data_IF_851786375149
#
_entry.id   IF_851786375149
#
_cell.length_a   1.000
_cell.length_b   1.000
_cell.length_c   1.000
_cell.angle_alpha   90.00
_cell.angle_beta   90.00
_cell.angle_gamma   90.00
#
_symmetry.space_group_name_H-M   'P 1'
#
loop_
_entity.id
_entity.type
_entity.pdbx_description
1 polymer ?
#
# COMPACT_ATOMS: atom_id res chain seq x y z
N UNK A 1 -38.16 19.25 19.06
CA UNK A 1 -37.60 18.74 17.54
C UNK A 1 -36.05 19.15 17.45
N UNK A 2 -35.12 18.04 17.68
CA UNK A 2 -33.66 18.34 17.62
C UNK A 2 -33.03 18.39 15.76
N UNK A 3 -32.66 19.28 15.36
CA UNK A 3 -32.35 19.40 14.04
C UNK A 3 -31.02 18.84 13.88
N UNK A 4 -30.79 17.56 13.49
CA UNK A 4 -29.21 17.00 13.16
C UNK A 4 -29.27 17.52 11.97
N UNK A 5 -27.95 18.59 12.25
CA UNK A 5 -27.43 19.23 10.78
C UNK A 5 -26.04 17.70 10.66
N UNK A 6 -26.59 16.92 9.22
CA UNK A 6 -25.99 16.50 8.83
C UNK A 6 -25.00 16.95 7.59
N UNK A 7 -23.36 17.02 8.87
CA UNK A 7 -22.22 17.25 8.65
C UNK A 7 -21.70 16.24 7.50
N UNK A 8 -21.96 16.68 5.77
CA UNK A 8 -21.66 15.76 5.13
C UNK A 8 -20.32 15.95 5.11
N UNK A 9 -19.25 15.20 5.37
CA UNK A 9 -17.97 15.21 5.46
C UNK A 9 -17.60 14.75 3.52
N UNK A 10 -17.71 15.91 3.06
CA UNK A 10 -17.11 15.83 1.71
C UNK A 10 -15.05 15.89 2.09
N UNK A 11 -14.84 14.65 1.97
CA UNK A 11 -13.65 14.43 2.14
C UNK A 11 -13.27 15.11 0.58
N UNK A 12 -12.38 16.40 1.03
CA UNK A 12 -11.82 16.95 -0.40
C UNK A 12 -10.17 16.27 0.38
N UNK A 13 -10.11 15.28 -0.44
CA UNK A 13 -8.61 14.39 -0.28
C UNK A 13 -7.62 15.14 -1.32
N UNK A 14 -7.14 16.51 -0.37
CA UNK A 14 -5.79 16.67 -0.47
C UNK A 14 -4.98 15.75 -0.86
N UNK A 15 -4.26 15.39 -1.86
CA UNK A 15 -3.38 14.70 -1.91
C UNK A 15 -1.87 15.10 -0.80
N UNK A 16 -2.61 15.12 0.19
CA UNK A 16 -1.25 15.18 1.17
C UNK A 16 -1.00 13.84 0.95
N UNK A 17 1.14 14.50 0.80
CA UNK A 17 1.92 12.33 0.82
C UNK A 17 1.36 12.09 1.71
N UNK A 18 0.51 10.89 1.55
CA UNK A 18 0.45 9.87 2.00
C UNK A 18 1.78 9.04 2.22
N UNK A 19 2.00 9.02 3.44
CA UNK A 19 2.87 7.77 4.04
C UNK A 19 2.04 6.76 5.17
N UNK A 20 2.98 5.98 5.45
CA UNK A 20 2.38 4.60 6.16
C UNK A 20 1.91 5.21 7.42
N UNK A 21 2.37 6.28 7.73
CA UNK A 21 1.77 7.29 8.95
C UNK A 21 1.03 8.74 8.85
N UNK A 22 0.75 9.63 9.62
CA UNK A 22 -0.33 10.44 9.94
C UNK A 22 1.09 11.56 9.60
N UNK A 23 1.17 11.73 8.37
CA UNK A 23 2.39 13.16 8.07
C UNK A 23 2.38 14.54 9.02
N UNK A 24 1.29 14.66 9.85
CA UNK A 24 0.75 15.55 10.52
C UNK A 24 1.27 15.08 12.43
N UNK A 25 1.81 13.65 12.51
CA UNK A 25 2.27 13.67 13.58
C UNK A 25 4.08 13.32 13.54
N UNK A 26 4.61 13.35 12.02
CA UNK A 26 5.91 13.44 11.82
C UNK A 26 6.43 14.27 12.90
N UNK A 27 7.43 13.86 13.61
CA UNK A 27 8.00 14.05 15.39
C UNK A 27 9.13 14.10 14.27
N UNK A 28 10.30 13.02 14.00
CA UNK A 28 11.40 13.08 13.40
C UNK A 28 11.93 13.33 12.52
N UNK A 29 13.22 13.48 12.08
CA UNK A 29 13.74 14.56 10.83
C UNK A 29 13.80 13.18 9.45
N UNK A 30 13.37 11.69 9.75
CA UNK A 30 13.47 10.97 8.81
C UNK A 30 11.86 11.01 8.38
N UNK A 31 10.79 11.05 9.71
CA UNK A 31 9.45 10.91 9.04
C UNK A 31 9.00 12.59 8.27
N UNK A 32 9.72 13.57 8.76
CA UNK A 32 9.19 14.77 7.91
C UNK A 32 9.82 15.11 6.73
N UNK A 33 11.02 14.44 6.63
CA UNK A 33 11.68 13.80 4.80
C UNK A 33 10.81 12.91 4.50
N UNK A 34 10.34 12.00 4.78
CA UNK A 34 9.09 11.27 3.76
C UNK A 34 8.10 12.04 3.65
N UNK A 35 7.56 12.81 4.24
CA UNK A 35 6.42 13.26 4.44
C UNK A 35 6.76 14.69 3.40
N UNK A 36 7.89 14.78 3.07
CA UNK A 36 8.02 15.96 2.13
C UNK A 36 8.53 15.85 1.02
N UNK A 37 8.70 14.50 0.59
CA UNK A 37 9.54 13.62 -0.08
C UNK A 37 7.90 12.67 -0.78
N UNK A 38 7.51 13.19 -1.75
CA UNK A 38 6.15 12.18 -2.95
C UNK A 38 6.69 10.95 -2.87
N UNK A 39 7.90 10.80 -3.27
CA UNK A 39 8.65 9.40 -3.78
C UNK A 39 8.74 8.74 -2.11
N UNK A 40 9.05 9.20 -1.59
CA UNK A 40 9.37 8.42 -0.59
C UNK A 40 8.06 8.02 0.58
N UNK A 41 6.92 9.00 0.13
CA UNK A 41 5.74 8.97 1.04
C UNK A 41 4.89 7.54 0.26
N UNK A 42 4.78 7.92 -1.23
CA UNK A 42 4.67 6.68 -1.54
C UNK A 42 5.27 5.34 -1.44
N UNK A 43 6.30 5.31 -1.23
CA UNK A 43 7.29 4.24 -0.67
C UNK A 43 7.00 3.30 0.28
N UNK A 44 6.95 4.39 1.18
CA UNK A 44 6.14 4.16 2.83
C UNK A 44 4.98 3.42 3.38
N UNK A 45 3.94 3.88 1.85
CA UNK A 45 2.62 3.35 1.93
C UNK A 45 2.97 2.15 1.60
N UNK A 46 3.69 2.13 0.25
CA UNK A 46 3.91 0.95 -0.39
C UNK A 46 4.32 -0.32 0.40
N UNK A 47 5.50 0.32 1.79
CA UNK A 47 5.77 -0.64 2.87
C UNK A 47 4.84 -1.23 4.16
N UNK A 48 3.75 -0.09 4.52
CA UNK A 48 2.48 -0.50 5.01
C UNK A 48 1.74 -1.72 4.22
N UNK A 49 1.35 -1.22 3.26
CA UNK A 49 0.81 -2.79 2.33
C UNK A 49 1.10 -3.61 2.42
N UNK A 50 2.95 -3.68 2.40
CA UNK A 50 3.71 -4.94 2.62
C UNK A 50 3.32 -5.73 3.90
N UNK A 51 3.63 -4.83 4.92
CA UNK A 51 3.26 -5.07 5.97
C UNK A 51 2.08 -5.95 6.87
N UNK A 52 0.93 -4.94 6.16
CA UNK A 52 -0.01 -5.39 6.40
C UNK A 52 -0.98 -7.16 5.39
N UNK A 53 -1.03 -6.98 4.43
CA UNK A 53 -0.29 -8.33 3.71
C UNK A 53 0.27 -9.28 4.28
N UNK A 54 1.75 -9.44 4.77
CA UNK A 54 2.73 -10.24 5.12
C UNK A 54 1.78 -10.78 7.49
N UNK A 55 0.86 -9.60 7.85
CA UNK A 55 0.69 -10.28 9.22
C UNK A 55 -0.76 -10.66 8.59
N UNK A 56 -1.99 -10.59 7.77
CA UNK A 56 -2.85 -11.13 7.54
C UNK A 56 -2.58 -12.37 6.60
N UNK A 57 -1.88 -12.52 5.88
CA UNK A 57 -0.85 -13.89 5.66
C UNK A 57 -1.15 -14.86 6.71
N UNK A 58 -0.42 -14.57 7.21
CA UNK A 58 -0.59 -15.76 9.21
C UNK A 58 -1.89 -15.32 9.68
N UNK A 59 -2.38 -14.56 10.11
CA UNK A 59 -3.89 -14.67 10.41
C UNK A 59 -4.50 -15.48 10.29
N UNK A 60 -4.91 -15.15 8.78
CA UNK A 60 -6.05 -15.66 7.83
C UNK A 60 -5.56 -16.45 6.80
N UNK A 61 -4.57 -16.75 6.33
CA UNK A 61 -4.27 -17.86 5.15
C UNK A 61 -3.81 -18.99 5.47
N UNK A 62 -3.42 -19.17 6.98
CA UNK A 62 -3.03 -20.82 7.57
C UNK A 62 -4.24 -21.61 8.36
N UNK A 63 -4.55 -22.81 7.89
CA UNK A 63 -5.57 -23.69 8.54
C UNK A 63 -4.41 -24.68 9.49
N UNK A 64 -3.21 -24.54 9.08
CA UNK A 64 -2.00 -25.34 9.64
C UNK A 64 -1.61 -24.74 10.74
N UNK A 65 -2.15 -22.94 11.40
CA UNK A 65 -1.57 -22.44 12.82
C UNK A 65 -2.11 -22.38 13.74
N UNK A 66 -1.98 -23.36 14.84
CA UNK A 66 -2.60 -22.54 16.04
C UNK A 66 -2.64 -21.01 16.54
N UNK A 67 -3.64 -20.79 17.28
CA UNK A 67 -4.08 -19.57 17.78
C UNK A 67 -2.47 -19.27 18.18
N UNK A 68 -1.71 -19.72 19.38
CA UNK A 68 -0.69 -19.84 19.96
C UNK A 68 0.63 -19.41 18.78
N UNK A 69 0.98 -20.04 17.89
CA UNK A 69 1.83 -19.96 16.81
C UNK A 69 1.29 -18.49 15.86
N UNK A 70 -0.15 -18.23 15.54
CA UNK A 70 -0.22 -16.93 15.31
C UNK A 70 0.30 -15.59 15.74
N UNK A 71 -0.07 -16.02 17.03
CA UNK A 71 0.39 -15.18 17.92
C UNK A 71 1.96 -14.54 17.79
N UNK A 72 2.89 -15.70 18.05
CA UNK A 72 3.97 -15.44 17.96
C UNK A 72 4.76 -14.98 17.11
N UNK A 73 4.02 -15.84 15.46
CA UNK A 73 4.30 -14.83 14.34
C UNK A 73 4.11 -13.15 14.57
N UNK A 74 3.05 -12.58 14.66
CA UNK A 74 2.80 -11.66 15.04
C UNK A 74 3.69 -10.91 16.05
N UNK A 75 4.32 -10.99 16.93
CA UNK A 75 4.91 -10.88 17.67
C UNK A 75 6.35 -10.27 17.41
N UNK A 76 6.71 -11.39 16.62
CA UNK A 76 7.87 -11.27 16.33
C UNK A 76 8.18 -10.36 15.08
N UNK A 77 6.87 -10.40 14.37
CA UNK A 77 7.06 -9.90 12.90
C UNK A 77 6.80 -7.72 13.05
N UNK A 78 5.83 -7.79 13.90
CA UNK A 78 5.93 -6.39 14.89
C UNK A 78 6.95 -5.67 15.78
N UNK A 79 8.12 -6.87 16.16
CA UNK A 79 9.25 -6.68 16.63
C UNK A 79 10.31 -5.94 15.58
N UNK A 80 10.15 -7.10 14.12
CA UNK A 80 10.82 -6.81 13.77
C UNK A 80 10.75 -5.46 12.64
N UNK A 81 9.55 -5.17 12.45
CA UNK A 81 9.09 -3.80 11.86
C UNK A 81 9.47 -2.72 12.67
N UNK A 82 9.51 -2.44 14.43
CA UNK A 82 9.65 -1.65 15.31
C UNK A 82 11.21 -1.34 14.81
N UNK A 83 11.88 -2.49 14.68
CA UNK A 83 13.58 -2.12 14.69
C UNK A 83 14.10 -1.54 13.29
N UNK A 84 12.88 -1.99 12.67
CA UNK A 84 13.41 -1.66 11.12
C UNK A 84 13.16 -0.17 11.26
N UNK A 85 12.16 0.64 11.61
CA UNK A 85 11.91 1.80 12.09
C UNK A 85 13.11 2.66 12.78
N UNK A 86 13.33 1.87 13.80
CA UNK A 86 14.24 2.50 14.78
C UNK A 86 15.64 2.27 13.57
N UNK A 87 15.91 1.71 13.20
CA UNK A 87 17.00 1.69 12.39
C UNK A 87 17.04 2.59 10.94
N UNK A 88 15.82 3.15 10.34
CA UNK A 88 15.64 3.76 9.08
C UNK A 88 15.83 5.10 9.93
N UNK A 89 15.56 5.06 11.16
CA UNK A 89 15.58 6.93 12.05
C UNK A 89 16.99 7.20 11.57
N UNK A 90 18.01 6.05 12.10
CA UNK A 90 19.43 6.56 11.30
C UNK A 90 20.07 7.31 10.33
N UNK A 91 19.06 7.67 8.89
CA UNK A 91 18.92 8.04 7.78
C UNK A 91 18.76 9.22 8.04
N UNK A 92 18.13 9.64 9.08
CA UNK A 92 17.74 11.45 9.26
C UNK A 92 16.90 11.58 7.69
N UNK A 93 17.54 12.75 6.94
CA UNK A 93 17.18 13.45 6.09
C UNK A 93 17.85 12.75 4.86
N UNK A 94 18.82 11.95 4.35
CA UNK A 94 19.36 11.22 3.35
C UNK A 94 18.17 10.36 2.76
N UNK A 95 17.69 10.95 1.94
CA UNK A 95 16.71 10.48 1.12
C UNK A 95 17.08 9.13 0.44
N UNK A 96 18.41 8.87 -0.31
CA UNK A 96 18.47 7.52 -0.79
C UNK A 96 18.95 6.46 0.64
N UNK A 97 19.32 6.54 1.45
CA UNK A 97 19.55 5.79 2.74
C UNK A 97 17.66 5.40 3.45
N UNK A 98 16.81 5.88 3.19
CA UNK A 98 16.02 6.27 3.32
C UNK A 98 14.93 5.24 2.45
N UNK A 99 15.46 5.44 1.13
CA UNK A 99 14.60 4.44 0.14
C UNK A 99 15.35 3.19 -0.37
N UNK A 100 16.85 2.95 0.65
CA UNK A 100 17.53 1.66 0.25
C UNK A 100 16.86 1.27 1.10
N UNK A 101 17.12 1.69 2.34
CA UNK A 101 15.84 0.25 3.73
C UNK A 101 15.11 0.15 3.42
N UNK A 102 13.91 1.37 3.54
CA UNK A 102 12.87 1.20 2.68
C UNK A 102 12.37 -0.23 1.57
N UNK A 103 12.99 -0.15 0.48
CA UNK A 103 13.18 -0.51 -0.74
C UNK A 103 13.84 -2.32 0.00
N UNK A 104 14.70 -2.64 0.62
CA UNK A 104 15.31 -3.90 1.47
C UNK A 104 14.24 -4.44 2.23
N UNK A 105 13.10 -3.44 2.65
CA UNK A 105 11.62 -3.91 3.96
C UNK A 105 11.01 -4.82 3.56
N UNK A 106 10.35 -3.57 1.99
CA UNK A 106 9.37 -4.16 1.43
C UNK A 106 9.86 -5.66 0.55
N UNK A 107 10.99 -5.80 0.43
CA UNK A 107 11.43 -7.26 -0.23
C UNK A 107 11.26 -8.29 1.15
N UNK A 108 11.96 -8.00 2.08
CA UNK A 108 11.93 -9.11 3.06
C UNK A 108 10.94 -9.42 3.11
N UNK A 109 9.46 -8.46 3.81
CA UNK A 109 8.15 -8.30 3.82
C UNK A 109 7.75 -9.26 2.54
N UNK A 110 7.72 -9.07 1.50
CA UNK A 110 7.11 -9.77 0.13
C UNK A 110 7.89 -11.20 0.48
N UNK A 111 9.19 -11.62 0.67
CA UNK A 111 10.08 -12.79 0.55
C UNK A 111 9.42 -13.61 1.75
N UNK A 112 8.87 -13.04 2.54
CA UNK A 112 8.11 -13.97 3.93
C UNK A 112 6.43 -14.16 3.81
N UNK A 113 6.12 -13.63 2.74
CA UNK A 113 4.72 -13.46 2.26
C UNK A 113 4.53 -14.78 1.53
N UNK A 114 5.87 -14.92 0.75
CA UNK A 114 5.48 -16.03 -0.25
C UNK A 114 5.26 -17.11 -0.07
N UNK A 115 4.06 -17.45 -0.48
CA UNK A 115 3.31 -18.65 -0.35
C UNK A 115 4.48 -19.86 -0.75
N UNK A 116 5.29 -20.55 -0.79
CA UNK A 116 6.18 -21.20 -1.72
C UNK A 116 5.70 -22.42 -1.44
N UNK A 117 5.41 -23.16 -0.48
CA UNK A 117 4.94 -24.49 -0.13
C UNK A 117 3.70 -24.97 0.51
N UNK A 118 2.75 -25.70 0.25
CA UNK A 118 1.75 -25.73 0.81
C UNK A 118 0.46 -24.23 1.50
N UNK A 119 -0.51 -24.30 0.66
CA UNK A 119 -1.75 -23.55 0.85
C UNK A 119 -2.18 -22.77 1.49
N UNK A 120 -1.27 -21.31 0.72
CA UNK A 120 -2.54 -20.31 0.39
C UNK A 120 -3.51 -20.13 -0.06
N UNK A 121 -4.41 -20.96 0.11
CA UNK A 121 -5.62 -21.04 -0.53
C UNK A 121 -6.29 -19.88 -0.08
N UNK A 122 -6.88 -18.97 -1.06
CA UNK A 122 -8.11 -18.62 -2.31
C UNK A 122 -8.62 -17.43 -0.91
N UNK A 123 -8.08 -17.54 0.63
CA UNK A 123 -9.22 -16.99 1.43
C UNK A 123 -9.36 -15.12 1.95
N UNK A 124 -8.67 -14.57 1.07
CA UNK A 124 -8.75 -13.21 1.31
C UNK A 124 -8.23 -12.48 0.04
N UNK A 125 -9.19 -11.91 -1.16
CA UNK A 125 -9.42 -11.04 -1.57
C UNK A 125 -8.72 -9.91 -1.33
N UNK A 126 -8.91 -8.69 -0.16
CA UNK A 126 -8.12 -8.18 0.31
C UNK A 126 -6.78 -8.02 0.44
N UNK A 127 -6.48 -9.16 1.01
CA UNK A 127 -4.97 -9.57 1.02
C UNK A 127 -4.33 -9.62 -0.45
N UNK A 128 -4.40 -10.08 -0.83
CA UNK A 128 -4.24 -10.17 -2.49
C UNK A 128 -4.25 -9.12 -3.30
N UNK A 129 -5.39 -7.88 -3.24
CA UNK A 129 -4.63 -6.61 -3.71
C UNK A 129 -4.23 -5.88 -3.12
N UNK A 130 -3.90 -5.80 -1.83
CA UNK A 130 -2.86 -5.08 -0.80
C UNK A 130 -1.42 -5.22 -1.18
N UNK A 131 -1.56 -6.64 -1.82
CA UNK A 131 0.22 -6.88 -2.41
C UNK A 131 0.00 -6.50 -3.63
N UNK A 132 -0.57 -6.47 -4.23
CA UNK A 132 -0.94 -6.15 -6.19
C UNK A 132 -0.60 -4.26 -6.09
N UNK A 133 -1.14 -3.69 -5.34
CA UNK A 133 -1.35 -2.27 -4.73
C UNK A 133 0.27 -2.03 -5.04
N UNK A 134 1.07 -2.60 -3.78
CA UNK A 134 2.50 -2.34 -3.27
C UNK A 134 3.34 -2.71 -4.56
N UNK A 135 3.17 -3.39 -5.23
CA UNK A 135 3.68 -3.60 -6.42
C UNK A 135 3.60 -2.72 -7.46
N UNK A 136 2.37 -2.42 -7.42
CA UNK A 136 2.00 -1.16 -8.31
C UNK A 136 2.26 0.17 -8.21
N UNK A 137 2.55 0.08 -7.21
CA UNK A 137 2.98 1.81 -6.56
C UNK A 137 4.59 1.92 -6.39
N UNK A 138 5.33 0.81 -6.31
CA UNK A 138 6.78 0.69 -6.29
C UNK A 138 6.85 0.80 -7.88
N UNK A 139 6.14 0.46 -8.99
CA UNK A 139 6.64 0.52 -9.98
C UNK A 139 6.19 2.11 -10.40
N UNK A 140 5.31 2.26 -10.14
CA UNK A 140 5.00 4.10 -10.46
C UNK A 140 5.99 5.07 -9.81
N UNK A 141 6.83 4.74 -8.94
CA UNK A 141 7.96 4.99 -7.92
C UNK A 141 9.09 5.72 -8.89
N UNK A 142 8.88 4.02 -9.85
CA UNK A 142 10.53 4.09 -10.23
C UNK A 142 10.23 4.93 -12.01
N UNK A 143 8.95 4.49 -12.00
CA UNK A 143 8.79 5.56 -13.30
C UNK A 143 8.68 7.23 -12.82
N UNK A 144 8.02 7.21 -11.85
CA UNK A 144 8.26 8.75 -11.65
C UNK A 144 9.40 9.17 -10.83
N UNK A 145 10.09 8.72 -10.11
CA UNK A 145 11.71 8.89 -10.55
C UNK A 145 12.41 9.04 -11.87
N UNK A 146 12.19 8.27 -12.82
CA UNK A 146 13.14 8.73 -13.97
C UNK A 146 12.39 9.76 -14.84
N UNK A 147 11.07 10.21 -14.92
CA UNK A 147 10.74 10.83 -15.78
C UNK A 147 10.66 12.50 -15.75
N UNK A 148 10.72 13.20 -16.36
CA UNK A 148 10.75 14.63 -16.65
C UNK A 148 9.73 15.36 -16.25
N UNK A 149 9.70 16.63 -15.66
CA UNK A 149 8.78 17.37 -14.52
C UNK A 149 7.29 17.25 -15.20
N UNK A 150 6.99 17.55 -16.97
CA UNK A 150 5.84 17.56 -17.51
C UNK A 150 5.47 16.01 -17.37
N UNK A 151 6.16 14.99 -17.94
CA UNK A 151 5.72 13.49 -18.60
C UNK A 151 5.29 13.22 -16.46
N UNK A 152 6.05 13.45 -15.54
CA UNK A 152 5.49 13.51 -13.68
C UNK A 152 4.06 14.24 -14.06
N UNK A 153 3.85 15.29 -14.15
CA UNK A 153 2.64 15.93 -13.78
C UNK A 153 1.76 14.78 -14.56
N UNK A 154 2.05 14.59 -15.55
CA UNK A 154 0.67 13.44 -16.33
C UNK A 154 0.80 12.54 -15.65
N UNK A 155 1.89 11.85 -15.60
CA UNK A 155 1.60 9.98 -14.87
C UNK A 155 0.85 10.81 -13.37
N UNK A 156 0.76 11.70 -12.84
CA UNK A 156 0.13 11.75 -11.81
C UNK A 156 -1.30 11.72 -11.68
N UNK A 157 -1.82 13.21 -13.09
CA UNK A 157 -3.27 13.09 -13.24
C UNK A 157 -3.66 11.63 -13.29
N UNK A 158 -2.91 10.88 -13.95
CA UNK A 158 -3.07 9.19 -14.81
C UNK A 158 -3.66 8.18 -13.11
N UNK A 159 -2.76 8.62 -12.86
CA UNK A 159 -2.83 7.76 -10.93
C UNK A 159 -3.50 8.12 -10.14
N UNK A 160 -4.11 9.44 -9.93
CA UNK A 160 -5.34 10.19 -9.55
C UNK A 160 -6.43 9.93 -10.17
N UNK A 161 -6.84 10.03 -11.35
CA UNK A 161 -7.98 9.39 -12.21
C UNK A 161 -8.28 7.93 -12.17
N UNK A 162 -7.01 7.09 -12.04
CA UNK A 162 -6.89 5.64 -11.72
C UNK A 162 -7.46 5.64 -10.49
N UNK A 163 -7.43 6.17 -9.21
CA UNK A 163 -7.70 5.66 -7.59
C UNK A 163 -9.47 6.53 -7.66
N UNK A 164 -9.51 7.60 -8.25
CA UNK A 164 -10.80 8.01 -8.63
C UNK A 164 -11.90 6.63 -9.16
N UNK A 165 -11.55 6.27 -10.09
CA UNK A 165 -12.15 5.48 -10.98
C UNK A 165 -11.73 3.66 -9.91
N UNK A 166 -11.14 3.39 -9.46
CA UNK A 166 -11.14 2.09 -7.91
C UNK A 166 -12.32 2.97 -6.78
N UNK A 167 -12.21 4.42 -6.58
CA UNK A 167 -13.01 4.36 -5.47
C UNK A 167 -14.59 4.72 -5.81
N UNK A 168 -15.08 5.04 -6.92
CA UNK A 168 -16.37 4.69 -7.83
C UNK A 168 -16.87 3.24 -8.07
N UNK A 169 -15.92 2.47 -8.64
CA UNK A 169 -16.19 0.98 -8.66
C UNK A 169 -16.63 0.36 -7.17
N UNK A 170 -16.44 0.81 -5.97
CA UNK A 170 -16.22 -0.07 -4.57
C UNK A 170 -17.41 0.36 -4.22
N UNK A 171 -17.81 2.44 -4.80
CA UNK A 171 -18.90 3.03 -4.23
C UNK A 171 -20.18 2.13 -5.01
N UNK A 172 -20.13 1.93 -6.24
CA UNK A 172 -20.98 1.36 -7.25
C UNK A 172 -21.15 -0.16 -6.56
N UNK A 173 -20.68 -0.78 -6.45
CA UNK A 173 -20.39 -2.47 -6.15
C UNK A 173 -20.90 -2.24 -4.39
N UNK A 174 -20.93 -1.49 -3.72
CA UNK A 174 -21.38 -1.42 -2.13
C UNK A 174 -22.81 -1.30 -2.70
N UNK A 175 -23.24 -0.01 -3.42
CA UNK A 175 -24.86 0.26 -3.25
C UNK A 175 -25.80 -1.20 -4.51
N UNK A 176 -25.12 -1.45 -5.19
CA UNK A 176 -25.63 -2.52 -5.49
C UNK A 176 -25.69 -4.38 -5.09
N UNK A 177 -24.63 -4.34 -4.11
CA UNK A 177 -25.12 -5.27 -2.91
C UNK A 177 -24.30 -6.52 -3.50
N UNK A 178 -22.85 -5.71 -4.72
CA UNK A 178 -21.88 -7.28 -5.21
C UNK A 178 -21.16 -7.10 -4.70
N UNK A 179 -21.04 -6.80 -3.34
CA UNK A 179 -19.09 -6.91 -2.85
C UNK A 179 -19.19 -8.27 -2.15
N UNK A 180 -20.34 -8.96 -1.79
CA UNK A 180 -20.54 -10.00 -1.10
C UNK A 180 -20.96 -9.74 0.26
N UNK A 181 -20.62 -10.43 1.78
CA UNK A 181 -20.95 -10.19 2.92
C UNK A 181 -19.49 -9.92 3.53
N UNK A 182 -18.35 -10.68 2.74
CA UNK A 182 -16.86 -10.39 3.00
C UNK A 182 -16.39 -9.63 2.45
N UNK A 183 -16.96 -9.16 1.50
CA UNK A 183 -16.35 -8.04 0.33
C UNK A 183 -15.04 -8.23 -0.72
N UNK A 184 -15.37 -10.06 -0.86
CA UNK A 184 -14.34 -11.13 -1.44
C UNK A 184 -14.42 -9.94 -3.01
N UNK A 185 -15.58 -9.99 -3.46
CA UNK A 185 -16.15 -9.85 -4.74
C UNK A 185 -15.24 -8.34 -5.38
N UNK A 186 -15.90 -7.66 -4.72
CA UNK A 186 -15.18 -6.25 -4.16
C UNK A 186 -13.46 -5.97 -4.91
N UNK A 187 -12.81 -6.83 -3.90
CA UNK A 187 -11.56 -7.17 -4.07
C UNK A 187 -10.85 -7.65 -4.95
N UNK A 188 -11.95 -8.66 -5.52
CA UNK A 188 -11.41 -8.97 -7.02
C UNK A 188 -11.12 -8.60 -8.41
N UNK A 189 -12.84 -7.42 -8.38
CA UNK A 189 -12.45 -6.08 -9.34
C UNK A 189 -11.46 -5.32 -9.16
N UNK A 190 -10.86 -4.91 -8.12
CA UNK A 190 -9.67 -3.96 -7.87
C UNK A 190 -9.03 -4.71 -8.05
N UNK A 191 -8.51 -5.93 -7.41
CA UNK A 191 -7.37 -6.38 -8.33
C UNK A 191 -7.36 -6.87 -9.87
N UNK A 192 -8.07 -6.86 -10.21
CA UNK A 192 -8.00 -6.70 -12.02
C UNK A 192 -7.59 -5.53 -12.12
N UNK A 193 -8.54 -4.42 -11.72
CA UNK A 193 -7.97 -2.37 -12.15
C UNK A 193 -6.37 -2.65 -11.76
N UNK A 194 -5.85 -2.86 -10.72
CA UNK A 194 -4.60 -2.63 -10.55
C UNK A 194 -3.59 -3.40 -11.08
N UNK A 195 -4.08 -5.11 -11.61
CA UNK A 195 -3.33 -5.77 -12.34
C UNK A 195 -3.01 -4.79 -13.69
N UNK A 196 -4.24 -4.50 -14.41
CA UNK A 196 -4.31 -3.84 -15.52
C UNK A 196 -3.22 -2.67 -15.50
N UNK A 197 -3.76 -1.64 -14.70
CA UNK A 197 -2.58 -0.40 -14.38
C UNK A 197 -1.13 -0.55 -14.15
N UNK A 198 -0.89 -2.28 -13.70
CA UNK A 198 0.45 -2.77 -12.96
C UNK A 198 1.13 -2.23 -14.38
N UNK A 199 0.78 -3.68 -15.54
CA UNK A 199 0.67 -3.58 -16.48
C UNK A 199 1.19 -2.23 -17.32
N UNK A 200 0.18 -1.38 -17.45
CA UNK A 200 0.31 -0.35 -18.39
C UNK A 200 1.43 0.61 -17.50
N UNK A 201 2.05 0.91 -16.11
CA UNK A 201 2.78 1.15 -15.61
C UNK A 201 4.27 0.44 -16.36
N UNK A 202 3.88 -0.58 -16.23
CA UNK A 202 5.66 -1.74 -16.88
C UNK A 202 5.88 -1.44 -18.08
N UNK A 203 4.64 -1.25 -19.25
CA UNK A 203 4.71 -0.70 -20.32
C UNK A 203 5.82 1.09 -20.50
N UNK A 204 5.01 1.98 -19.92
CA UNK A 204 5.46 3.10 -19.85
C UNK A 204 7.55 3.13 -19.19
N UNK A 205 7.07 2.61 -18.25
CA UNK A 205 8.78 1.95 -17.78
C UNK A 205 9.72 1.79 -18.77
N UNK A 206 9.10 0.69 -19.54
CA UNK A 206 10.07 -0.29 -20.61
C UNK A 206 10.46 0.84 -21.08
N UNK A 207 9.06 1.89 -21.72
CA UNK A 207 9.65 2.85 -23.21
C UNK A 207 10.32 4.28 -22.64
N UNK A 208 10.77 4.29 -21.25
CA UNK A 208 11.60 5.14 -20.86
C UNK A 208 12.84 4.88 -20.64
N UNK A 209 13.10 3.73 -20.88
CA UNK A 209 14.51 3.40 -20.29
C UNK A 209 15.63 3.36 -22.15
#
# INVERSE_FOLDING_TARGET
MIKILFISIAFFITFLNSAGFDCKKASTPTEKTICSDKSLSLLDDALSMSYDYAINGYKFGYPIYGESQIETIEKALKKEQREFVKNREKCKNNTSCIREKTNKQINILNKKSKCDHHGCFNILGASNVLRERSAMEYIYIKLYELLKSKDREKLQKEQEAFEKDVGKMWDQNIENSLCGSDRTLCYADESKMVQSRTKDLKEQLRNTK
#
